data_IF_814137522912
#
_entry.id   IF_814137522912
#
_cell.length_a   1.000
_cell.length_b   1.000
_cell.length_c   1.000
_cell.angle_alpha   90.00
_cell.angle_beta   90.00
_cell.angle_gamma   90.00
#
_symmetry.space_group_name_H-M   'P 1'
#
loop_
_entity.id
_entity.type
_entity.pdbx_description
1 polymer ?
#
# COMPACT_ATOMS: atom_id res chain seq x y z
N UNK A 1 20.62 17.99 8.89
CA UNK A 1 19.67 16.88 10.20
C UNK A 1 20.55 15.43 9.72
N UNK A 2 21.01 14.80 11.43
CA UNK A 2 21.36 13.84 11.54
C UNK A 2 20.44 12.77 11.46
N UNK A 3 20.17 11.26 10.23
CA UNK A 3 19.88 10.32 10.44
C UNK A 3 19.47 9.75 11.86
N UNK A 4 18.66 9.82 12.64
CA UNK A 4 18.47 8.74 13.68
C UNK A 4 19.16 7.25 13.48
N UNK A 5 19.85 6.93 14.59
CA UNK A 5 19.90 5.21 14.34
C UNK A 5 19.28 4.78 14.84
N UNK A 6 18.96 3.20 13.97
CA UNK A 6 18.20 2.05 14.50
C UNK A 6 16.91 2.20 14.67
N UNK A 7 16.57 1.72 15.72
CA UNK A 7 15.09 1.80 16.19
C UNK A 7 14.51 3.22 16.53
N UNK A 8 15.27 3.83 16.62
CA UNK A 8 14.96 5.06 17.17
C UNK A 8 14.41 6.14 15.82
N UNK A 9 14.70 5.65 14.75
CA UNK A 9 14.14 6.27 13.64
C UNK A 9 12.87 6.16 13.45
N UNK A 10 11.75 5.37 14.48
CA UNK A 10 10.51 5.19 14.49
C UNK A 10 9.61 6.26 15.29
N UNK A 11 10.56 6.47 16.32
CA UNK A 11 9.72 7.99 17.42
C UNK A 11 9.66 9.30 16.40
N UNK A 12 10.75 9.58 15.89
CA UNK A 12 10.81 10.67 14.91
C UNK A 12 9.60 10.70 14.48
N UNK A 13 9.56 13.16 14.93
CA UNK A 13 8.25 13.48 13.75
C UNK A 13 8.10 12.79 12.47
N UNK A 14 6.70 12.38 12.73
CA UNK A 14 5.78 11.86 11.33
C UNK A 14 5.63 12.94 10.31
N UNK A 15 5.69 12.71 8.84
CA UNK A 15 5.47 13.49 8.49
C UNK A 15 4.84 12.14 7.05
N UNK A 16 4.18 13.22 6.40
CA UNK A 16 3.42 12.15 5.01
C UNK A 16 4.18 11.56 4.73
N UNK A 17 5.43 11.62 3.91
CA UNK A 17 6.50 10.83 3.63
C UNK A 17 6.51 9.39 4.25
N UNK A 18 7.02 9.99 5.76
CA UNK A 18 7.56 8.57 6.43
C UNK A 18 6.21 7.57 6.78
N UNK A 19 5.38 8.30 7.01
CA UNK A 19 3.63 7.48 7.00
C UNK A 19 3.99 6.31 5.82
N UNK A 20 3.56 7.16 4.97
CA UNK A 20 3.18 6.25 3.48
C UNK A 20 4.22 5.52 2.96
N UNK A 21 5.48 5.17 3.07
CA UNK A 21 6.60 4.31 3.38
C UNK A 21 6.30 3.57 4.21
N UNK A 22 6.22 3.57 5.92
CA UNK A 22 5.98 2.73 6.44
C UNK A 22 4.52 1.77 5.75
N UNK A 23 3.36 2.49 5.91
CA UNK A 23 2.08 1.72 5.47
C UNK A 23 2.73 0.69 4.01
N UNK A 24 3.09 1.91 2.61
CA UNK A 24 3.93 0.65 1.67
C UNK A 24 4.50 -0.43 1.98
N UNK A 25 5.22 -0.53 3.23
CA UNK A 25 6.36 -1.93 3.80
C UNK A 25 5.27 -2.80 4.34
N UNK A 26 4.35 -2.33 4.89
CA UNK A 26 3.88 -3.09 6.12
C UNK A 26 2.56 -3.87 4.71
N UNK A 27 2.23 -3.05 4.02
CA UNK A 27 0.94 -3.57 3.07
C UNK A 27 2.17 -4.42 1.73
N UNK A 28 3.36 -4.37 1.47
CA UNK A 28 4.21 -5.25 0.76
C UNK A 28 4.18 -6.16 1.79
N UNK A 29 4.30 -6.57 2.83
CA UNK A 29 4.84 -7.80 3.93
C UNK A 29 3.75 -8.50 4.16
N UNK A 30 2.10 -7.73 4.04
CA UNK A 30 1.08 -8.59 4.21
C UNK A 30 0.69 -9.21 2.34
N UNK A 31 1.11 -8.35 1.75
CA UNK A 31 1.08 -8.89 0.21
C UNK A 31 1.07 -10.24 0.48
N UNK A 32 2.84 -10.19 0.39
CA UNK A 32 3.38 -11.41 0.53
C UNK A 32 3.05 -12.89 1.27
N UNK A 33 2.18 -12.07 2.20
CA UNK A 33 2.00 -13.55 3.20
C UNK A 33 0.29 -13.90 2.95
N UNK A 34 -0.14 -13.08 2.26
CA UNK A 34 -1.73 -13.20 1.37
C UNK A 34 -1.51 -14.00 0.32
N UNK A 35 -0.33 -13.93 -0.33
CA UNK A 35 -0.37 -14.50 -1.69
C UNK A 35 0.78 -15.88 -1.64
N UNK A 36 1.57 -15.45 -1.23
CA UNK A 36 2.77 -16.42 -1.45
C UNK A 36 2.29 -18.28 -0.65
N UNK A 37 1.44 -18.08 0.27
CA UNK A 37 0.45 -19.59 0.42
C UNK A 37 -0.08 -20.28 -0.45
N UNK A 38 -0.53 -19.40 -1.49
CA UNK A 38 -2.06 -19.74 -2.75
C UNK A 38 -1.49 -21.20 -2.98
N UNK A 39 -0.36 -20.91 -3.86
CA UNK A 39 0.14 -22.20 -4.95
C UNK A 39 0.79 -23.51 -4.26
N UNK A 40 1.35 -23.15 -2.90
CA UNK A 40 1.29 -24.57 -1.67
C UNK A 40 -0.20 -24.69 -1.52
N UNK A 41 -0.89 -24.34 -1.01
CA UNK A 41 -2.42 -24.45 -0.43
C UNK A 41 -3.13 -25.17 -1.74
N UNK A 42 -3.06 -24.85 -3.31
CA UNK A 42 -3.33 -25.62 -4.27
C UNK A 42 -2.80 -26.75 -4.40
N UNK A 43 -1.34 -27.11 -4.47
CA UNK A 43 -0.67 -28.43 -4.55
C UNK A 43 -0.66 -29.36 -3.44
N UNK A 44 -1.30 -28.97 -2.18
CA UNK A 44 -1.50 -29.44 -1.02
C UNK A 44 -2.98 -30.17 -1.33
N UNK A 45 -4.01 -29.56 -1.86
CA UNK A 45 -5.58 -29.80 -1.98
C UNK A 45 -5.72 -30.60 -3.50
N UNK A 46 -5.04 -30.26 -4.12
CA UNK A 46 -5.42 -30.59 -5.77
C UNK A 46 -6.52 -30.05 -6.22
N UNK A 47 -6.86 -28.92 -6.06
CA UNK A 47 -7.92 -27.96 -6.11
C UNK A 47 -7.88 -26.30 -5.76
N UNK A 48 -8.28 -25.23 -7.04
CA UNK A 48 -8.20 -24.21 -6.39
C UNK A 48 -9.30 -23.94 -5.70
N UNK A 49 -10.78 -24.21 -5.75
CA UNK A 49 -11.41 -24.50 -5.17
C UNK A 49 -11.95 -24.56 -3.89
N UNK A 50 -10.95 -25.51 -3.54
CA UNK A 50 -10.83 -26.27 -2.06
C UNK A 50 -9.42 -24.99 -1.17
N UNK A 51 -8.95 -24.21 -1.94
CA UNK A 51 -7.75 -23.15 -1.65
C UNK A 51 -8.34 -21.93 -1.82
N UNK A 52 -9.99 -21.82 -1.95
CA UNK A 52 -10.89 -20.35 -1.96
C UNK A 52 -12.05 -20.88 -0.56
N UNK A 53 -12.03 -22.05 -0.02
CA UNK A 53 -12.89 -22.16 0.75
C UNK A 53 -12.19 -20.94 2.15
N UNK A 54 -11.12 -20.85 2.43
CA UNK A 54 -10.92 -20.19 3.65
C UNK A 54 -11.42 -18.54 3.39
N UNK A 55 -11.34 -18.01 1.77
CA UNK A 55 -11.92 -16.84 1.36
C UNK A 55 -12.88 -16.42 1.61
N UNK A 56 -14.26 -17.41 1.51
CA UNK A 56 -15.80 -17.22 2.03
C UNK A 56 -15.85 -17.19 3.44
N UNK A 57 -15.25 -17.55 4.32
CA UNK A 57 -15.33 -17.42 5.52
C UNK A 57 -15.55 -15.64 5.85
N UNK A 58 -16.20 -15.36 7.15
CA UNK A 58 -16.34 -14.03 7.21
C UNK A 58 -14.57 -13.66 7.72
N UNK A 59 -13.60 -14.26 8.20
CA UNK A 59 -12.55 -13.83 8.33
C UNK A 59 -11.39 -13.73 7.42
N UNK A 60 -11.85 -14.69 5.90
CA UNK A 60 -10.80 -14.61 4.76
C UNK A 60 -11.59 -13.99 4.10
N UNK A 61 -12.82 -13.11 4.23
CA UNK A 61 -13.79 -11.53 3.60
C UNK A 61 -13.29 -10.58 4.03
N UNK A 62 -12.71 -10.40 5.52
CA UNK A 62 -12.08 -9.47 6.39
C UNK A 62 -10.61 -9.50 5.62
N UNK A 63 -10.09 -10.49 5.41
CA UNK A 63 -8.35 -10.51 4.80
C UNK A 63 -8.75 -10.26 3.31
N UNK A 64 -9.41 -10.84 2.71
CA UNK A 64 -9.92 -10.09 1.23
C UNK A 64 -9.58 -8.55 0.71
N UNK A 65 -10.51 -8.18 1.56
CA UNK A 65 -10.77 -6.53 1.86
C UNK A 65 -9.62 -5.86 2.36
N UNK A 66 -8.78 -6.46 3.27
CA UNK A 66 -7.37 -5.86 3.64
C UNK A 66 -6.44 -6.04 2.26
N UNK A 67 -6.55 -7.14 1.25
CA UNK A 67 -5.75 -7.30 0.39
C UNK A 67 -6.03 -6.17 -0.64
N UNK A 68 -7.51 -5.92 -0.54
CA UNK A 68 -7.38 -5.12 -1.63
C UNK A 68 -7.29 -3.88 -1.55
N UNK A 69 -7.31 -3.07 -0.35
CA UNK A 69 -6.59 -1.87 0.36
C UNK A 69 -4.99 -2.02 0.26
N UNK A 70 -4.55 -3.47 0.44
CA UNK A 70 -3.36 -3.18 0.58
C UNK A 70 -2.28 -3.15 -0.80
N UNK A 71 -2.99 -3.68 -2.11
CA UNK A 71 -2.47 -4.10 -3.40
C UNK A 71 -2.48 -2.69 -3.91
N UNK A 72 -4.08 -1.65 -3.60
CA UNK A 72 -3.83 -0.43 -4.50
C UNK A 72 -3.58 0.87 -3.38
N UNK A 73 -3.17 0.39 -2.25
CA UNK A 73 -1.99 1.43 -1.59
C UNK A 73 -0.32 0.80 -2.29
N UNK A 74 -0.10 -0.13 -1.82
CA UNK A 74 1.18 -0.56 -2.16
C UNK A 74 1.14 -0.37 -3.96
N UNK A 75 0.54 -0.69 -4.96
CA UNK A 75 1.03 -0.76 -6.15
C UNK A 75 0.93 1.08 -7.06
N UNK A 76 -0.36 2.13 -6.16
CA UNK A 76 -0.10 3.20 -6.33
C UNK A 76 1.00 3.67 -5.80
N UNK A 77 0.97 3.94 -4.49
CA UNK A 77 2.50 4.33 -3.98
C UNK A 77 3.67 4.16 -4.47
N UNK A 78 4.04 2.61 -5.06
CA UNK A 78 4.57 2.08 -5.52
C UNK A 78 5.35 2.50 -6.31
N UNK A 79 4.39 2.76 -7.40
CA UNK A 79 4.49 3.74 -9.20
C UNK A 79 4.98 5.19 -8.31
N UNK A 80 4.51 6.03 -7.57
CA UNK A 80 4.88 7.39 -7.24
C UNK A 80 6.55 7.26 -6.57
N UNK A 81 6.77 5.99 -6.01
CA UNK A 81 8.13 6.22 -5.31
C UNK A 81 9.03 5.66 -6.85
N UNK A 82 8.68 5.06 -7.71
CA UNK A 82 9.51 4.63 -9.20
C UNK A 82 9.30 5.88 -10.13
N UNK A 83 8.80 6.90 -9.80
CA UNK A 83 8.87 8.00 -10.82
C UNK A 83 9.60 9.31 -10.05
N UNK A 84 9.70 9.04 -8.86
CA UNK A 84 10.50 9.52 -8.05
C UNK A 84 12.33 9.51 -7.84
N UNK A 85 12.38 7.79 -8.08
CA UNK A 85 13.27 7.23 -8.62
C UNK A 85 13.93 7.44 -9.87
N UNK A 86 13.17 7.68 -11.14
CA UNK A 86 13.15 8.08 -12.50
C UNK A 86 13.48 9.42 -12.60
N UNK A 87 13.47 10.12 -11.40
CA UNK A 87 13.58 11.56 -11.47
C UNK A 87 12.61 12.57 -12.12
N UNK A 88 11.27 11.82 -12.29
CA UNK A 88 9.81 12.18 -13.01
C UNK A 88 9.19 13.35 -12.13
N UNK A 89 9.16 12.90 -10.82
CA UNK A 89 8.59 13.74 -9.48
C UNK A 89 9.72 14.28 -8.61
N UNK A 90 10.15 15.67 -8.71
CA UNK A 90 11.50 16.16 -8.25
C UNK A 90 10.50 17.88 -8.05
N UNK A 91 11.22 18.35 -7.13
CA UNK A 91 10.67 19.49 -6.45
C UNK A 91 12.39 20.30 -5.97
N UNK A 92 12.13 21.81 -5.37
CA UNK A 92 13.22 22.33 -5.20
C UNK A 92 13.20 22.53 -3.39
N UNK A 93 14.34 22.17 -3.11
CA UNK A 93 14.79 23.06 -1.44
C UNK A 93 14.70 23.99 -1.21
N UNK A 94 13.77 24.47 -0.23
CA UNK A 94 13.58 25.93 0.18
C UNK A 94 14.74 25.73 1.71
N UNK A 95 15.45 26.75 1.82
CA UNK A 95 17.04 26.38 2.53
C UNK A 95 16.69 27.84 2.82
N UNK A 96 15.75 27.63 4.17
CA UNK A 96 16.08 29.54 5.01
C UNK A 96 16.74 29.05 6.16
N UNK A 97 16.91 30.14 6.80
CA UNK A 97 18.00 30.23 7.75
C UNK A 97 17.51 29.58 8.75
N UNK A 98 15.58 29.55 8.96
CA UNK A 98 14.79 29.33 9.97
C UNK A 98 14.47 27.88 9.97
N UNK A 99 13.93 27.28 8.18
CA UNK A 99 13.20 26.36 8.13
C UNK A 99 13.78 25.46 6.89
N UNK A 100 14.49 24.78 6.91
CA UNK A 100 14.38 24.10 5.86
C UNK A 100 13.52 23.02 5.45
N UNK A 101 13.21 23.20 4.00
CA UNK A 101 11.61 22.45 3.60
C UNK A 101 12.72 21.30 2.55
N UNK A 102 12.59 20.09 2.64
CA UNK A 102 13.14 19.23 1.49
C UNK A 102 12.46 19.20 0.58
N UNK A 103 13.68 18.78 -0.58
CA UNK A 103 12.66 19.31 -2.15
C UNK A 103 11.43 18.36 -2.26
N UNK A 104 11.33 17.38 -2.19
CA UNK A 104 10.08 16.45 -2.65
C UNK A 104 8.75 17.26 -1.76
N UNK A 105 9.24 17.77 -0.79
CA UNK A 105 7.90 18.50 -0.08
C UNK A 105 7.40 19.64 -0.52
N UNK A 106 7.71 20.59 -1.59
CA UNK A 106 7.62 21.73 -2.50
C UNK A 106 7.41 21.05 -4.09
N UNK A 107 7.75 20.22 -4.41
CA UNK A 107 7.11 19.25 -5.47
C UNK A 107 5.08 19.19 -5.32
N UNK A 108 4.63 19.80 -6.07
CA UNK A 108 3.52 19.65 -6.42
C UNK A 108 2.80 18.44 -7.11
N UNK A 109 3.47 17.56 -8.14
CA UNK A 109 3.34 16.48 -8.30
C UNK A 109 3.12 15.13 -7.57
N UNK A 110 4.54 15.28 -6.29
CA UNK A 110 4.21 14.20 -5.44
C UNK A 110 3.48 14.75 -4.46
N UNK A 111 2.71 15.56 -4.20
CA UNK A 111 1.20 15.94 -3.62
C UNK A 111 0.39 15.57 -3.84
N UNK A 112 0.04 15.69 -5.33
CA UNK A 112 -0.80 15.26 -5.70
C UNK A 112 -0.88 13.43 -5.96
N UNK A 113 0.38 12.92 -6.27
CA UNK A 113 -0.19 11.61 -6.58
C UNK A 113 0.10 10.75 -5.00
N UNK A 114 0.94 11.37 -4.09
CA UNK A 114 -0.19 11.19 -2.44
C UNK A 114 -1.30 11.34 -2.67
N UNK A 115 -1.89 12.49 -2.71
CA UNK A 115 -3.37 12.53 -2.52
C UNK A 115 -4.30 11.00 -3.53
N UNK A 116 -3.56 10.92 -4.85
CA UNK A 116 -4.43 9.83 -5.82
C UNK A 116 -4.31 8.71 -5.34
N UNK A 117 -3.52 8.51 -4.52
CA UNK A 117 -2.81 7.52 -3.69
C UNK A 117 -4.03 7.16 -2.72
N UNK A 118 -4.19 7.91 -1.66
CA UNK A 118 -5.44 8.23 -0.68
C UNK A 118 -6.75 7.88 -1.76
N UNK A 119 -7.10 8.67 -2.60
CA UNK A 119 -8.48 8.41 -3.09
C UNK A 119 -8.21 7.09 -3.80
N UNK A 120 -7.72 6.77 -4.24
CA UNK A 120 -7.58 5.34 -5.22
C UNK A 120 -6.93 4.28 -4.68
N UNK A 121 -6.62 4.31 -3.32
CA UNK A 121 -7.12 2.85 -1.95
C UNK A 121 -8.09 3.33 -1.76
N UNK A 122 -8.98 4.50 -1.33
CA UNK A 122 -10.50 4.37 -0.47
C UNK A 122 -11.23 3.80 -1.44
N UNK A 123 -11.12 4.65 -2.77
CA UNK A 123 -12.44 3.96 -3.71
C UNK A 123 -12.06 2.50 -3.86
N UNK A 124 -10.98 1.80 -4.28
CA UNK A 124 -10.28 0.76 -5.03
C UNK A 124 -11.15 -0.04 -3.24
N UNK A 125 -11.02 -0.10 -2.35
CA UNK A 125 -10.90 -0.59 -1.22
C UNK A 125 -13.02 -0.82 -1.27
N UNK A 126 -12.98 0.35 -1.25
CA UNK A 126 -14.34 0.23 -1.50
C UNK A 126 -15.45 -0.15 -2.56
N UNK A 127 -14.59 -0.17 -3.30
CA UNK A 127 -15.63 -1.08 -4.61
C UNK A 127 -15.19 -2.35 -4.25
N UNK A 128 -14.02 -2.75 -4.29
CA UNK A 128 -13.85 -4.21 -4.00
C UNK A 128 -13.87 -5.28 -2.94
N UNK A 129 -14.02 -4.37 -1.59
CA UNK A 129 -15.27 -4.85 -0.40
C UNK A 129 -16.34 -4.85 -0.77
N UNK A 130 -17.46 -4.14 -1.32
CA UNK A 130 -18.52 -4.33 -1.82
C UNK A 130 -18.70 -5.77 -2.82
N UNK A 131 -17.55 -5.95 -3.45
CA UNK A 131 -17.02 -6.99 -4.53
C UNK A 131 -17.24 -8.44 -3.04
N UNK A 132 -16.42 -8.45 -2.35
CA UNK A 132 -16.23 -9.26 -1.54
C UNK A 132 -17.19 -9.43 -0.53
N UNK A 133 -18.52 -8.94 0.01
CA UNK A 133 -19.68 -8.97 0.53
C UNK A 133 -20.85 -9.79 -0.25
N UNK A 134 -20.67 -8.49 -1.81
CA UNK A 134 -21.79 -9.22 -2.26
C UNK A 134 -21.64 -9.34 -3.42
N UNK A 135 -20.75 -9.78 -3.97
CA UNK A 135 -20.77 -10.66 -5.22
C UNK A 135 -20.63 -11.69 -5.41
N UNK A 136 -21.33 -11.97 -6.84
CA UNK A 136 -22.00 -13.39 -6.82
C UNK A 136 -20.89 -14.37 -6.65
N UNK A 137 -21.04 -15.45 -6.09
CA UNK A 137 -20.16 -16.66 -6.02
C UNK A 137 -20.60 -17.64 -6.85
N UNK A 138 -21.49 -17.41 -7.86
CA UNK A 138 -21.73 -18.19 -8.96
C UNK A 138 -21.44 -17.68 -10.63
N UNK A 139 -20.32 -18.48 -11.09
CA UNK A 139 -19.86 -18.10 -12.45
C UNK A 139 -20.41 -18.21 -13.20
N UNK A 140 -20.75 -17.52 -14.55
CA UNK A 140 -21.99 -18.39 -15.34
C UNK A 140 -21.16 -19.42 -16.02
#
# INVERSE_FOLDING_TARGET
MRAGKGIWEWFRGLNWERIYFAIHRLTAIYLVLYIFPRPYLVLLHGSWEEALKFDMTPIGRALAALFIFSIAFHGINGLRIMLIELGVIKGRPIREPIRFIPALRTSKLNWLLMALTIVGTVVGTLLGTYLVLYGSEVWP
#
